data_IF_067138962650
#
_entry.id   IF_067138962650
#
_cell.length_a   1.000
_cell.length_b   1.000
_cell.length_c   1.000
_cell.angle_alpha   90.00
_cell.angle_beta   90.00
_cell.angle_gamma   90.00
#
_symmetry.space_group_name_H-M   'P 1'
#
loop_
_entity.id
_entity.type
_entity.pdbx_description
1 polymer ?
#
# COMPACT_ATOMS: atom_id res chain seq x y z
N UNK A 1 -15.88 40.36 31.94
CA UNK A 1 -14.95 40.11 31.05
C UNK A 1 -14.72 38.70 30.91
N UNK A 2 -15.54 37.89 30.13
CA UNK A 2 -15.83 36.38 30.27
C UNK A 2 -14.50 36.37 28.74
N UNK A 3 -13.59 35.37 28.93
CA UNK A 3 -12.84 35.03 27.66
C UNK A 3 -13.71 34.18 27.05
N UNK A 4 -13.93 34.10 24.93
CA UNK A 4 -14.39 32.95 24.86
C UNK A 4 -13.50 31.66 25.17
N UNK A 5 -14.11 30.68 25.44
CA UNK A 5 -12.82 29.29 25.26
C UNK A 5 -12.62 29.03 24.07
N UNK A 6 -11.49 28.90 23.39
CA UNK A 6 -11.01 28.87 21.99
C UNK A 6 -11.80 27.74 21.81
N UNK A 7 -12.52 28.06 20.59
CA UNK A 7 -13.14 26.83 19.63
C UNK A 7 -12.61 25.54 19.19
N UNK A 8 -12.38 25.05 19.68
CA UNK A 8 -11.31 23.59 19.52
C UNK A 8 -11.71 22.87 17.94
N UNK A 9 -11.88 23.80 16.86
CA UNK A 9 -12.37 23.36 15.55
C UNK A 9 -11.19 23.44 14.79
N UNK A 10 -9.80 22.49 15.48
CA UNK A 10 -8.58 22.76 14.46
C UNK A 10 -7.98 21.22 14.00
N UNK A 11 -8.89 20.38 14.36
CA UNK A 11 -8.21 18.85 13.98
C UNK A 11 -9.15 18.02 13.45
N UNK A 12 -10.59 18.11 12.79
CA UNK A 12 -10.97 17.57 11.79
C UNK A 12 -10.05 17.47 10.04
N UNK A 13 -8.84 17.12 10.52
CA UNK A 13 -7.82 16.96 9.20
C UNK A 13 -9.30 15.47 8.37
N UNK A 14 -9.88 16.75 7.85
CA UNK A 14 -10.31 15.32 6.85
C UNK A 14 -9.32 15.38 5.29
N UNK A 15 -8.90 14.23 5.35
CA UNK A 15 -8.01 14.12 3.92
C UNK A 15 -8.68 14.01 3.23
N UNK A 16 -8.24 14.72 2.25
CA UNK A 16 -9.04 14.36 0.59
C UNK A 16 -8.86 12.85 0.11
N UNK A 17 -10.48 12.61 -0.37
CA UNK A 17 -10.85 11.02 -0.64
C UNK A 17 -9.90 10.26 -1.10
N UNK A 18 -8.73 10.77 -1.78
CA UNK A 18 -7.40 10.31 -2.29
C UNK A 18 -6.59 9.30 -1.04
N UNK A 19 -6.11 10.39 -0.34
CA UNK A 19 -5.51 10.40 0.44
C UNK A 19 -6.06 9.40 1.66
N UNK A 20 -7.39 8.98 2.50
CA UNK A 20 -8.01 7.89 3.05
C UNK A 20 -7.64 6.82 2.08
N UNK A 21 -8.39 6.79 0.58
CA UNK A 21 -8.50 5.57 0.05
C UNK A 21 -6.71 5.35 0.13
N UNK A 22 -5.40 6.14 -0.34
CA UNK A 22 -4.40 5.67 -0.08
C UNK A 22 -4.21 4.80 1.47
N UNK A 23 -4.24 5.90 2.70
CA UNK A 23 -4.09 5.22 4.00
C UNK A 23 -4.64 3.94 4.09
N UNK A 24 -6.16 3.69 3.57
CA UNK A 24 -6.91 2.20 3.85
C UNK A 24 -5.62 1.64 2.99
N UNK A 25 -5.68 1.75 2.13
CA UNK A 25 -5.04 0.64 0.97
C UNK A 25 -3.56 -0.15 1.68
N UNK A 26 -3.08 0.94 2.23
CA UNK A 26 -2.05 0.37 3.23
C UNK A 26 -2.05 -0.43 4.48
N UNK A 27 -3.09 0.28 4.77
CA UNK A 27 -3.90 -0.13 6.27
C UNK A 27 -4.20 -2.15 5.75
N UNK A 28 -4.58 -1.61 4.30
CA UNK A 28 -5.76 -3.41 4.26
C UNK A 28 -3.70 -4.31 3.84
N UNK A 29 -2.89 -3.74 3.15
CA UNK A 29 -1.90 -4.39 2.76
C UNK A 29 -0.56 -5.15 3.56
N UNK A 30 -1.13 -3.95 4.76
CA UNK A 30 -0.09 -4.52 6.50
C UNK A 30 -1.22 -5.70 7.15
N UNK A 31 -2.56 -5.34 7.00
CA UNK A 31 -3.20 -6.34 7.89
C UNK A 31 -3.13 -7.50 6.74
N UNK A 32 -3.27 -7.41 5.63
CA UNK A 32 -3.65 -8.65 4.59
C UNK A 32 -2.27 -9.83 5.16
N UNK A 33 -1.19 -9.74 6.04
CA UNK A 33 -0.10 -10.18 6.52
C UNK A 33 -0.54 -11.20 7.87
N UNK A 34 -0.88 -10.52 8.36
CA UNK A 34 -1.60 -10.65 9.61
C UNK A 34 -2.94 -11.99 9.43
N UNK A 35 -3.58 -12.01 8.13
CA UNK A 35 -4.54 -12.74 8.16
C UNK A 35 -4.31 -14.21 8.17
N UNK A 36 -4.92 -14.51 8.67
CA UNK A 36 -4.90 -16.52 8.82
C UNK A 36 -5.79 -17.23 7.42
N UNK A 37 -7.09 -16.49 7.44
CA UNK A 37 -7.66 -17.07 6.64
C UNK A 37 -7.85 -16.97 5.35
N UNK A 38 -7.31 -17.85 4.73
CA UNK A 38 -7.55 -17.76 3.24
C UNK A 38 -8.45 -17.09 2.14
N UNK A 39 -9.57 -17.59 2.99
CA UNK A 39 -11.27 -16.62 2.18
C UNK A 39 -10.72 -15.19 2.34
N UNK A 40 -10.50 -14.63 3.26
CA UNK A 40 -10.30 -13.37 3.86
C UNK A 40 -8.97 -12.74 2.94
N UNK A 41 -7.88 -13.79 3.01
CA UNK A 41 -6.86 -13.30 2.09
C UNK A 41 -7.24 -12.98 0.76
N UNK A 42 -7.96 -13.81 0.32
CA UNK A 42 -7.59 -13.62 -1.46
C UNK A 42 -9.17 -12.27 -1.58
N UNK A 43 -9.80 -12.17 -0.60
CA UNK A 43 -11.25 -10.68 -1.01
C UNK A 43 -9.92 -9.75 -0.27
N UNK A 44 -9.69 -9.30 0.43
CA UNK A 44 -8.49 -8.51 0.70
C UNK A 44 -6.96 -7.95 -0.55
N UNK A 45 -6.76 -9.20 -0.98
CA UNK A 45 -6.05 -8.82 -2.12
C UNK A 45 -6.95 -8.46 -3.66
N UNK A 46 -8.31 -9.17 -3.81
CA UNK A 46 -8.67 -8.08 -4.66
C UNK A 46 -9.26 -6.97 -4.28
N UNK A 47 -9.28 -6.70 -3.12
CA UNK A 47 -9.57 -5.23 -2.61
C UNK A 47 -8.55 -4.32 -2.68
N UNK A 48 -7.62 -4.61 -2.43
CA UNK A 48 -6.05 -3.75 -2.63
C UNK A 48 -5.69 -3.88 -3.83
N UNK A 49 -6.04 -4.84 -4.88
CA UNK A 49 -6.19 -4.34 -6.62
C UNK A 49 -7.42 -2.98 -6.84
N UNK A 50 -8.37 -3.38 -6.65
CA UNK A 50 -9.41 -2.83 -6.96
C UNK A 50 -8.96 -1.16 -6.12
N UNK A 51 -8.59 -0.86 -5.00
CA UNK A 51 -8.09 0.45 -4.72
C UNK A 51 -7.18 0.83 -5.12
N UNK A 52 -6.25 0.29 -5.76
CA UNK A 52 -4.55 0.72 -6.59
C UNK A 52 -5.06 1.57 -7.68
N UNK A 53 -6.53 0.45 -8.52
CA UNK A 53 -6.91 0.91 -9.49
C UNK A 53 -7.87 2.23 -9.35
N UNK A 54 -8.40 2.50 -8.19
CA UNK A 54 -9.42 3.15 -8.50
C UNK A 54 -8.09 4.70 -7.93
N UNK A 55 -7.18 4.56 -7.11
CA UNK A 55 -5.77 5.48 -7.04
C UNK A 55 -5.17 6.12 -8.49
N UNK A 56 -5.20 5.10 -9.32
CA UNK A 56 -4.47 5.70 -10.65
C UNK A 56 -5.59 6.09 -11.44
N UNK A 57 -6.64 6.22 -11.48
CA UNK A 57 -7.89 6.79 -11.71
C UNK A 57 -8.15 8.74 -11.24
N UNK A 58 -7.78 8.69 -10.29
CA UNK A 58 -7.37 10.05 -9.03
C UNK A 58 -6.33 10.92 -9.76
N UNK A 59 -7.40 12.50 -10.42
CA UNK A 59 -7.15 13.62 -10.90
C UNK A 59 -6.25 14.21 -9.91
N UNK A 60 -6.29 13.95 -8.62
CA UNK A 60 -5.71 15.01 -7.70
C UNK A 60 -4.22 14.62 -7.15
N UNK A 61 -4.08 13.24 -8.09
CA UNK A 61 -2.49 12.77 -7.44
C UNK A 61 -1.89 13.32 -8.94
N UNK A 62 0.05 13.32 -8.71
CA UNK A 62 1.10 13.52 -9.65
C UNK A 62 0.80 12.48 -10.60
N UNK A 63 1.26 12.75 -12.02
CA UNK A 63 1.38 11.89 -12.57
C UNK A 63 2.44 10.89 -12.67
N UNK A 64 3.61 11.30 -11.88
CA UNK A 64 3.87 10.01 -11.33
C UNK A 64 3.95 9.21 -9.77
N UNK A 65 2.97 10.17 -9.22
CA UNK A 65 2.39 9.06 -8.14
C UNK A 65 1.57 8.14 -8.80
N UNK A 66 0.79 8.49 -10.08
CA UNK A 66 -0.14 7.57 -10.14
C UNK A 66 0.71 6.26 -11.21
N UNK A 67 1.97 6.62 -11.94
CA UNK A 67 2.91 5.51 -12.43
C UNK A 67 3.38 4.95 -11.46
N UNK A 68 3.75 5.35 -10.03
CA UNK A 68 4.16 4.24 -9.01
C UNK A 68 3.15 3.68 -8.49
N UNK A 69 1.66 4.16 -8.67
CA UNK A 69 0.51 3.36 -8.19
C UNK A 69 0.21 2.11 -9.23
N UNK A 70 0.40 2.19 -10.30
CA UNK A 70 0.30 1.79 -11.23
C UNK A 70 1.37 0.22 -11.67
N UNK A 71 2.56 0.56 -11.14
CA UNK A 71 3.64 -0.42 -10.86
C UNK A 71 3.53 -1.18 -9.90
N UNK A 72 2.77 -0.41 -8.65
CA UNK A 72 2.48 -1.27 -7.35
C UNK A 72 1.75 -2.33 -7.75
N UNK A 73 0.17 -1.77 -8.69
CA UNK A 73 -0.60 -2.58 -8.72
C UNK A 73 -0.34 -4.27 -9.78
N UNK A 74 0.43 -3.78 -10.66
CA UNK A 74 1.15 -4.77 -11.22
C UNK A 74 1.85 -5.65 -10.93
N UNK A 75 2.60 -5.22 -9.52
CA UNK A 75 3.67 -6.34 -9.06
C UNK A 75 2.58 -6.62 -8.07
N UNK A 76 1.99 -6.39 -7.53
CA UNK A 76 0.75 -6.57 -6.45
C UNK A 76 0.39 -8.08 -7.48
N UNK A 77 -0.76 -7.77 -8.47
CA UNK A 77 -1.13 -9.04 -9.45
C UNK A 77 -0.22 -10.05 -9.66
N UNK A 78 1.11 -9.74 -10.13
CA UNK A 78 1.81 -10.82 -10.67
C UNK A 78 2.34 -12.26 -9.50
N UNK A 79 2.52 -11.29 -8.03
CA UNK A 79 2.71 -11.80 -7.24
C UNK A 79 1.52 -13.37 -6.72
N UNK A 80 0.46 -12.54 -6.69
CA UNK A 80 -0.94 -13.88 -6.53
C UNK A 80 -1.23 -14.73 -7.75
N UNK A 81 -0.54 -14.00 -9.07
CA UNK A 81 -1.54 -14.97 -10.06
C UNK A 81 0.15 -16.19 -10.22
N UNK A 82 1.31 -15.47 -9.88
CA UNK A 82 2.25 -17.15 -9.83
C UNK A 82 2.22 -18.15 -8.31
N UNK A 83 0.84 -18.03 -7.88
CA UNK A 83 0.37 -19.22 -7.21
C UNK A 83 0.91 -20.81 -7.66
N UNK A 84 1.30 -20.79 -8.69
CA UNK A 84 1.50 -21.99 -9.31
C UNK A 84 2.97 -22.04 -9.82
N UNK A 85 3.45 -21.88 -8.98
CA UNK A 85 5.41 -22.29 -9.37
C UNK A 85 5.74 -22.57 -7.96
N UNK A 86 5.98 -23.85 -8.60
CA UNK A 86 6.68 -25.10 -7.35
C UNK A 86 8.03 -24.52 -6.95
N UNK A 87 8.55 -23.89 -6.11
CA UNK A 87 10.30 -23.65 -5.94
C UNK A 87 10.46 -22.32 -6.01
N UNK A 88 9.74 -21.61 -5.32
CA UNK A 88 10.94 -20.51 -5.09
C UNK A 88 11.42 -20.33 -3.37
N UNK A 89 12.73 -21.24 -3.23
CA UNK A 89 13.50 -21.21 -2.27
C UNK A 89 13.98 -20.06 -2.09
N UNK A 90 14.06 -19.57 -0.48
CA UNK A 90 13.80 -18.51 0.05
C UNK A 90 14.61 -17.39 -1.03
N UNK A 91 14.18 -16.49 -1.21
CA UNK A 91 14.81 -15.09 -1.88
C UNK A 91 15.52 -14.83 -0.58
N UNK A 92 16.64 -14.72 -0.63
CA UNK A 92 17.99 -14.40 -0.26
C UNK A 92 17.96 -12.55 0.10
N UNK A 93 17.63 -11.69 0.86
CA UNK A 93 17.99 -10.08 0.97
C UNK A 93 19.32 -9.95 0.19
N UNK A 94 19.56 -9.73 -1.25
CA UNK A 94 20.86 -9.38 -1.92
C UNK A 94 20.87 -7.61 -1.46
N UNK A 95 20.73 -7.30 -0.05
CA UNK A 95 21.14 -5.96 0.39
C UNK A 95 22.53 -5.99 0.59
N UNK A 96 23.15 -6.14 0.04
CA UNK A 96 24.93 -6.01 -0.10
C UNK A 96 26.14 -6.89 0.57
N UNK A 97 26.46 -7.57 -0.50
CA UNK A 97 27.99 -8.36 -0.54
C UNK A 97 28.79 -7.61 -0.71
N UNK A 98 29.02 -7.15 1.09
CA UNK A 98 30.40 -6.03 1.19
C UNK A 98 31.53 -6.53 0.74
N UNK A 99 32.44 -5.70 -0.61
CA UNK A 99 33.32 -6.29 -1.09
C UNK A 99 34.28 -6.66 -0.13
N UNK A 100 34.74 -7.28 0.09
CA UNK A 100 36.05 -8.72 0.64
C UNK A 100 36.88 -8.19 0.74
N UNK A 101 37.80 -7.12 -0.18
CA UNK A 101 39.13 -6.58 0.56
C UNK A 101 39.12 -5.42 -1.11
N UNK A 102 39.56 -4.33 -0.27
CA UNK A 102 39.92 -3.15 -1.13
C UNK A 102 41.83 -3.42 -1.04
N UNK A 103 42.35 -3.84 -1.90
CA UNK A 103 44.15 -3.81 -1.98
C UNK A 103 44.72 -2.43 -2.76
#
# INVERSE_FOLDING_TARGET
>A
MSTPLGTRADEEYTLPSAEALLGGTLALMTGLSQTSCAKHRALMEQKIVANLDSLTQSPQLSAGFRQLLESLRLRWQAMHDNVTMPGSAAAEPLWHRAPATIQ
#
